data_IF_834025692437
#
_entry.id   IF_834025692437
#
_cell.length_a   1.000
_cell.length_b   1.000
_cell.length_c   1.000
_cell.angle_alpha   90.00
_cell.angle_beta   90.00
_cell.angle_gamma   90.00
#
_symmetry.space_group_name_H-M   'P 1'
#
loop_
_entity.id
_entity.type
_entity.pdbx_description
1 polymer ?
#
# COMPACT_ATOMS: atom_id res chain seq x y z
N UNK A 1 -46.14 20.73 -9.89
CA UNK A 1 -45.28 19.66 -9.67
C UNK A 1 -45.19 19.21 -11.34
N UNK A 2 -43.35 19.28 -11.42
CA UNK A 2 -43.04 19.18 -13.03
C UNK A 2 -43.50 17.69 -13.58
N UNK A 3 -44.03 17.19 -14.56
CA UNK A 3 -44.42 16.07 -15.24
C UNK A 3 -43.24 15.25 -16.22
N UNK A 4 -43.27 14.06 -16.87
CA UNK A 4 -42.40 14.02 -17.50
C UNK A 4 -42.77 14.36 -19.14
N UNK A 5 -43.69 15.47 -19.70
CA UNK A 5 -43.81 15.80 -20.63
C UNK A 5 -42.77 17.47 -20.46
N UNK A 6 -43.30 17.78 -19.44
CA UNK A 6 -42.88 19.12 -19.08
C UNK A 6 -40.83 19.38 -19.09
N UNK A 7 -40.76 17.81 -18.40
CA UNK A 7 -39.03 17.77 -18.44
C UNK A 7 -38.77 17.84 -20.18
N UNK A 8 -39.66 16.88 -20.75
CA UNK A 8 -38.98 16.68 -22.27
C UNK A 8 -38.82 18.07 -23.26
N UNK A 9 -39.79 18.89 -23.19
CA UNK A 9 -40.55 19.74 -23.24
C UNK A 9 -39.67 20.92 -23.39
N UNK A 10 -38.73 21.00 -22.12
CA UNK A 10 -37.93 21.74 -21.56
C UNK A 10 -36.68 21.46 -21.95
N UNK A 11 -35.96 20.05 -22.02
CA UNK A 11 -34.84 19.64 -22.80
C UNK A 11 -35.10 20.15 -24.22
N UNK A 12 -35.76 19.98 -25.31
CA UNK A 12 -35.89 20.38 -26.20
C UNK A 12 -35.49 21.58 -26.75
N UNK A 13 -36.49 22.43 -25.87
CA UNK A 13 -35.94 23.88 -25.21
C UNK A 13 -34.32 24.63 -25.12
N UNK A 14 -33.87 23.77 -24.71
CA UNK A 14 -32.83 23.56 -23.98
C UNK A 14 -31.56 23.66 -25.41
N UNK A 15 -31.97 22.62 -25.80
CA UNK A 15 -31.53 22.04 -26.84
C UNK A 15 -31.43 22.78 -28.27
N UNK A 16 -32.03 23.36 -28.32
CA UNK A 16 -32.49 24.37 -29.59
C UNK A 16 -31.62 25.36 -29.29
N UNK A 17 -31.72 26.32 -28.10
CA UNK A 17 -30.36 27.28 -27.85
C UNK A 17 -29.16 27.12 -27.44
N UNK A 18 -29.02 26.26 -26.87
CA UNK A 18 -27.53 25.28 -26.55
C UNK A 18 -26.85 24.07 -27.60
N UNK A 19 -27.63 23.73 -28.12
CA UNK A 19 -27.24 22.29 -29.26
C UNK A 19 -27.08 21.38 -29.05
N UNK A 20 -27.04 19.80 -29.29
CA UNK A 20 -27.24 18.72 -29.16
C UNK A 20 -26.66 18.26 -28.38
N UNK A 21 -25.49 18.81 -27.90
CA UNK A 21 -24.37 18.41 -27.11
C UNK A 21 -24.72 18.98 -25.67
N UNK A 22 -25.74 19.03 -25.14
CA UNK A 22 -26.27 19.15 -23.56
C UNK A 22 -25.99 17.91 -22.60
N UNK A 23 -24.90 18.73 -21.27
CA UNK A 23 -24.80 17.52 -20.55
C UNK A 23 -25.72 17.69 -19.44
N UNK A 24 -25.93 16.67 -18.81
CA UNK A 24 -27.18 17.02 -17.64
C UNK A 24 -26.24 17.77 -16.64
N UNK A 25 -25.47 18.48 -16.21
CA UNK A 25 -24.58 18.79 -15.67
C UNK A 25 -25.63 20.38 -16.11
N UNK A 26 -25.09 20.70 -17.26
CA UNK A 26 -25.42 22.08 -18.24
C UNK A 26 -26.79 22.14 -18.19
N UNK A 27 -27.73 20.68 -18.41
CA UNK A 27 -29.26 21.39 -18.41
C UNK A 27 -29.85 21.77 -17.21
N UNK A 28 -28.81 21.37 -16.15
CA UNK A 28 -29.52 21.33 -14.22
C UNK A 28 -29.34 23.05 -14.09
N UNK A 29 -28.03 23.84 -14.85
CA UNK A 29 -27.13 24.53 -14.50
C UNK A 29 -28.15 26.03 -15.48
N UNK A 30 -28.68 25.37 -16.42
CA UNK A 30 -30.27 26.62 -17.49
C UNK A 30 -31.06 26.37 -16.93
N UNK A 31 -31.54 24.78 -16.81
CA UNK A 31 -33.39 25.26 -16.09
C UNK A 31 -33.40 25.22 -14.48
N UNK A 32 -32.11 25.16 -13.88
CA UNK A 32 -32.54 24.71 -12.26
C UNK A 32 -33.04 23.63 -12.02
N UNK A 33 -33.59 23.04 -12.93
CA UNK A 33 -34.33 21.64 -12.63
C UNK A 33 -32.67 20.26 -11.94
N UNK A 34 -33.47 19.94 -10.65
CA UNK A 34 -32.74 19.30 -10.26
C UNK A 34 -31.98 17.57 -10.90
N UNK A 35 -31.35 16.85 -10.65
CA UNK A 35 -31.08 15.62 -11.40
C UNK A 35 -32.27 14.66 -10.82
N UNK A 36 -32.79 14.55 -9.53
CA UNK A 36 -33.30 13.59 -9.20
C UNK A 36 -34.83 13.88 -9.56
N UNK A 37 -35.52 15.12 -10.48
CA UNK A 37 -36.19 15.08 -10.69
C UNK A 37 -36.27 14.34 -12.25
N UNK A 38 -35.07 14.46 -12.96
CA UNK A 38 -34.75 13.85 -14.03
C UNK A 38 -35.11 12.19 -14.01
N UNK A 39 -33.90 11.69 -13.15
CA UNK A 39 -34.07 10.50 -12.56
C UNK A 39 -35.44 9.98 -12.36
N UNK A 40 -36.20 10.48 -11.39
CA UNK A 40 -37.23 9.93 -10.69
C UNK A 40 -38.44 10.12 -12.10
N UNK A 41 -38.85 10.77 -12.79
CA UNK A 41 -39.24 10.47 -14.14
C UNK A 41 -39.21 10.05 -15.11
N UNK A 42 -38.06 9.95 -15.88
CA UNK A 42 -37.05 9.48 -16.74
C UNK A 42 -36.25 8.18 -16.60
N UNK A 43 -36.06 7.30 -15.25
CA UNK A 43 -34.68 6.65 -14.81
C UNK A 43 -33.54 6.91 -15.05
N UNK A 44 -32.89 7.13 -16.11
CA UNK A 44 -31.63 8.40 -16.36
C UNK A 44 -31.62 9.15 -17.11
N UNK A 45 -31.14 9.72 -17.47
CA UNK A 45 -30.79 11.31 -18.30
C UNK A 45 -30.81 11.02 -20.01
N UNK A 46 -30.15 9.83 -20.28
CA UNK A 46 -30.02 8.87 -21.54
C UNK A 46 -31.63 8.97 -21.93
N UNK A 47 -32.33 7.84 -21.62
CA UNK A 47 -33.61 7.86 -22.26
C UNK A 47 -34.35 9.24 -22.00
N UNK A 48 -34.06 10.47 -21.54
CA UNK A 48 -34.57 11.30 -21.74
C UNK A 48 -34.21 12.09 -23.03
N UNK A 49 -32.79 11.75 -23.40
CA UNK A 49 -32.17 12.03 -23.95
C UNK A 49 -32.65 11.83 -25.65
N UNK A 50 -32.67 10.27 -25.82
CA UNK A 50 -33.39 9.54 -26.38
C UNK A 50 -34.73 9.72 -27.50
N UNK A 51 -35.65 10.60 -25.45
CA UNK A 51 -37.23 11.09 -26.48
C UNK A 51 -36.87 12.00 -26.48
N UNK A 52 -36.03 12.67 -26.73
CA UNK A 52 -35.85 14.54 -26.64
C UNK A 52 -35.44 14.04 -28.50
N UNK A 53 -35.01 13.16 -29.45
CA UNK A 53 -34.68 12.65 -30.83
C UNK A 53 -33.27 12.82 -30.73
N UNK A 54 -32.60 12.97 -29.85
CA UNK A 54 -30.89 13.09 -29.37
C UNK A 54 -30.32 11.89 -29.26
N UNK A 55 -28.50 11.78 -30.05
CA UNK A 55 -27.91 10.64 -30.12
C UNK A 55 -27.71 10.42 -28.88
N UNK A 56 -27.29 9.13 -28.17
CA UNK A 56 -26.64 8.72 -26.99
C UNK A 56 -25.49 8.97 -26.62
N UNK A 57 -24.89 9.53 -26.17
CA UNK A 57 -23.84 10.41 -25.98
C UNK A 57 -23.19 9.07 -25.04
N UNK A 58 -22.47 8.77 -26.60
CA UNK A 58 -21.57 7.72 -26.22
C UNK A 58 -20.00 8.17 -26.32
N UNK A 59 -19.84 8.77 -25.16
CA UNK A 59 -18.40 9.08 -25.20
C UNK A 59 -17.28 7.81 -25.23
N UNK A 60 -16.16 7.61 -25.94
CA UNK A 60 -15.62 6.60 -26.30
C UNK A 60 -15.07 6.46 -24.79
N UNK A 61 -15.36 4.79 -23.79
CA UNK A 61 -14.96 5.01 -22.84
C UNK A 61 -13.32 4.95 -23.15
N UNK A 62 -12.47 5.51 -22.20
CA UNK A 62 -11.10 5.57 -22.95
C UNK A 62 -10.30 3.89 -22.29
N UNK A 63 -10.31 3.14 -23.02
CA UNK A 63 -9.64 2.39 -22.46
C UNK A 63 -8.16 2.20 -22.36
N UNK A 64 -7.57 1.68 -21.48
CA UNK A 64 -6.59 1.68 -20.85
C UNK A 64 -5.66 0.17 -21.08
N UNK A 65 -4.71 0.52 -21.28
CA UNK A 65 -4.06 -1.16 -21.07
C UNK A 65 -3.50 -1.36 -19.85
N UNK A 66 -3.45 -2.14 -19.24
CA UNK A 66 -3.23 -2.47 -17.85
C UNK A 66 -1.17 -1.76 -17.45
N UNK A 67 -0.77 -1.86 -18.53
CA UNK A 67 0.70 -1.28 -17.81
C UNK A 67 0.19 0.72 -17.67
N UNK A 68 -0.71 0.71 -18.78
CA UNK A 68 -1.07 2.18 -18.20
C UNK A 68 -1.98 2.46 -17.37
N UNK A 69 -2.39 1.88 -16.72
CA UNK A 69 -3.03 1.75 -15.79
C UNK A 69 -1.76 1.50 -14.44
N UNK A 70 -0.96 0.46 -14.34
CA UNK A 70 -0.15 0.34 -13.29
C UNK A 70 1.33 1.89 -13.19
N UNK A 71 1.68 2.28 -14.78
CA UNK A 71 2.45 3.16 -14.48
C UNK A 71 1.49 4.48 -14.14
N UNK A 72 0.32 5.20 -14.42
CA UNK A 72 -0.49 6.70 -13.41
C UNK A 72 0.15 5.65 -12.01
N UNK A 73 -0.54 4.48 -11.81
CA UNK A 73 -0.45 4.12 -10.29
C UNK A 73 0.86 4.27 -9.82
N UNK A 74 2.04 4.20 -10.52
CA UNK A 74 3.52 4.38 -9.85
C UNK A 74 3.77 5.76 -10.25
N UNK A 75 3.18 6.65 -11.22
CA UNK A 75 3.93 8.23 -10.52
C UNK A 75 2.55 8.84 -9.63
N UNK A 76 1.58 8.12 -9.42
CA UNK A 76 0.63 8.67 -7.96
C UNK A 76 1.47 8.39 -7.15
N UNK A 77 2.37 7.16 -6.95
CA UNK A 77 3.00 6.69 -6.20
C UNK A 77 4.35 7.20 -5.71
N UNK A 78 5.09 8.15 -6.58
CA UNK A 78 6.50 8.88 -6.93
C UNK A 78 5.61 10.31 -6.05
N UNK A 79 4.77 10.51 -6.54
CA UNK A 79 4.44 11.98 -6.18
C UNK A 79 3.77 11.85 -4.63
N UNK A 80 3.54 10.66 -4.33
CA UNK A 80 3.09 11.32 -2.88
C UNK A 80 3.93 10.09 -1.91
N UNK A 81 5.02 9.97 -2.44
CA UNK A 81 6.13 8.59 -1.13
C UNK A 81 5.92 8.05 -1.22
N UNK A 82 4.77 7.26 -1.05
CA UNK A 82 4.34 6.22 -0.42
C UNK A 82 2.90 5.91 -1.67
N UNK A 83 2.67 4.72 -1.26
CA UNK A 83 1.07 3.85 -2.26
C UNK A 83 -0.27 4.83 -1.81
N UNK A 84 -0.35 5.38 -3.00
CA UNK A 84 -1.57 6.28 -2.82
C UNK A 84 -3.07 5.44 -2.03
N UNK A 85 -3.77 6.36 -1.42
CA UNK A 85 -4.88 5.99 -1.22
C UNK A 85 -6.18 6.29 -2.38
N UNK A 86 -7.11 5.31 -1.89
CA UNK A 86 -8.10 6.25 -2.98
C UNK A 86 -8.60 7.42 -3.53
N UNK A 87 -8.49 8.52 -2.55
CA UNK A 87 -8.99 9.92 -2.63
C UNK A 87 -7.63 10.55 -3.13
N UNK A 88 -6.48 9.71 -2.68
CA UNK A 88 -4.97 10.22 -3.12
C UNK A 88 -4.70 9.88 -4.56
N UNK A 89 -4.65 8.62 -4.82
CA UNK A 89 -4.92 8.63 -6.18
C UNK A 89 -5.71 9.22 -7.46
N UNK A 90 -7.27 9.41 -6.84
CA UNK A 90 -7.96 10.30 -7.45
C UNK A 90 -7.46 11.76 -7.83
N UNK A 91 -6.78 12.58 -6.87
CA UNK A 91 -7.01 13.76 -6.95
C UNK A 91 -5.13 14.10 -8.30
N UNK A 92 -3.97 12.86 -7.96
CA UNK A 92 -3.00 12.84 -8.60
C UNK A 92 -2.71 12.31 -9.44
N UNK A 93 -3.74 11.33 -10.38
CA UNK A 93 -3.67 11.31 -11.72
C UNK A 93 -5.35 11.53 -12.03
N UNK A 94 -4.90 11.33 -13.47
CA UNK A 94 -6.14 11.79 -15.01
C UNK A 94 -7.07 10.41 -14.94
N UNK A 95 -6.23 9.57 -13.56
CA UNK A 95 -7.50 8.31 -14.11
C UNK A 95 -8.22 8.04 -12.61
N UNK A 96 -9.56 7.17 -12.58
CA UNK A 96 -10.24 7.11 -11.38
C UNK A 96 -9.95 6.03 -11.04
N UNK A 97 -9.72 5.60 -9.15
CA UNK A 97 -9.56 4.84 -8.30
C UNK A 97 -10.61 3.54 -8.83
N UNK A 98 -12.03 3.28 -9.20
CA UNK A 98 -12.44 3.03 -9.58
C UNK A 98 -12.20 2.06 -10.67
N UNK A 99 -11.52 3.02 -11.69
CA UNK A 99 -11.05 2.07 -12.85
C UNK A 99 -10.04 0.87 -12.71
N UNK A 100 -9.09 0.99 -11.13
CA UNK A 100 -8.41 -0.09 -10.68
C UNK A 100 -9.24 -1.10 -9.89
N UNK A 101 -9.96 -0.34 -8.74
CA UNK A 101 -10.79 -1.59 -8.28
C UNK A 101 -11.65 -2.73 -9.08
N UNK A 102 -12.01 -1.81 -10.53
CA UNK A 102 -12.60 -3.20 -11.55
C UNK A 102 -11.71 -3.98 -11.85
N UNK A 103 -10.70 -3.47 -12.39
CA UNK A 103 -9.36 -4.21 -13.15
C UNK A 103 -8.64 -5.05 -12.64
N UNK A 104 -8.03 -4.95 -11.51
CA UNK A 104 -7.10 -5.75 -10.34
C UNK A 104 -7.73 -5.80 -8.95
N UNK A 105 -9.01 -5.36 -8.84
CA UNK A 105 -9.41 -5.28 -7.60
C UNK A 105 -8.94 -4.74 -6.31
N UNK A 106 -8.87 -5.60 -4.95
CA UNK A 106 -8.67 -4.69 -4.23
C UNK A 106 -7.04 -3.79 -3.82
N UNK A 107 -6.88 -3.14 -3.14
CA UNK A 107 -5.85 -2.02 -2.99
C UNK A 107 -4.47 -3.01 -2.61
N UNK A 108 -4.89 -3.87 -1.58
CA UNK A 108 -3.67 -4.76 -1.90
C UNK A 108 -3.14 -5.89 -3.07
N UNK A 109 -4.10 -6.14 -4.25
CA UNK A 109 -3.64 -6.80 -5.12
C UNK A 109 -2.98 -6.01 -6.34
N UNK A 110 -4.01 -4.24 -5.89
CA UNK A 110 -2.51 -3.76 -7.22
C UNK A 110 -1.51 -3.09 -6.46
N UNK A 111 -1.24 -3.18 -5.24
CA UNK A 111 0.09 -2.90 -4.84
C UNK A 111 1.16 -4.61 -5.19
N UNK A 112 0.22 -6.08 -5.02
CA UNK A 112 0.56 -6.76 -5.63
C UNK A 112 1.19 -6.41 -7.23
N UNK A 113 0.53 -6.49 -7.83
CA UNK A 113 0.62 -6.10 -9.28
C UNK A 113 1.98 -5.35 -9.58
N UNK A 114 1.84 -4.21 -9.07
CA UNK A 114 2.60 -2.83 -9.26
C UNK A 114 4.06 -3.02 -9.31
N UNK A 115 4.39 -3.93 -7.97
CA UNK A 115 5.41 -4.47 -7.36
C UNK A 115 5.95 -5.90 -8.44
N UNK A 116 5.10 -6.76 -9.37
CA UNK A 116 5.49 -7.26 -10.41
C UNK A 116 5.99 -6.63 -11.79
N UNK A 117 5.03 -5.76 -11.70
CA UNK A 117 4.87 -4.69 -12.95
C UNK A 117 6.90 -4.08 -12.74
N UNK A 118 6.62 -3.39 -11.85
CA UNK A 118 8.19 -2.46 -11.24
C UNK A 118 9.38 -3.76 -11.46
N UNK A 119 9.09 -5.21 -11.63
CA UNK A 119 10.54 -6.19 -11.80
C UNK A 119 11.01 -5.75 -12.62
N UNK A 120 9.64 -5.20 -14.04
CA UNK A 120 10.14 -5.66 -15.22
C UNK A 120 10.50 -4.34 -15.90
N UNK A 121 10.50 -3.30 -15.19
CA UNK A 121 10.88 -1.57 -15.18
C UNK A 121 12.06 -1.14 -15.06
N UNK A 122 12.44 -0.11 -15.77
CA UNK A 122 14.21 0.42 -15.31
C UNK A 122 14.25 0.83 -14.20
N UNK A 123 15.41 0.92 -13.19
CA UNK A 123 15.80 1.37 -12.09
C UNK A 123 14.92 2.89 -11.74
N UNK A 124 15.53 3.17 -12.70
CA UNK A 124 14.66 5.00 -12.54
C UNK A 124 13.05 5.51 -12.51
N UNK A 125 13.00 4.03 -13.10
CA UNK A 125 10.91 4.29 -12.64
C UNK A 125 10.27 4.32 -11.32
N UNK A 126 11.62 3.37 -10.44
CA UNK A 126 10.73 2.78 -9.28
C UNK A 126 10.93 3.82 -7.71
N UNK A 127 9.91 3.72 -7.29
CA UNK A 127 9.70 4.70 -6.24
C UNK A 127 10.88 4.92 -4.99
N UNK A 128 11.27 5.76 -4.66
CA UNK A 128 12.55 5.88 -3.66
C UNK A 128 12.11 4.81 -2.68
N UNK A 129 10.69 5.07 -2.18
CA UNK A 129 10.53 4.37 -0.91
C UNK A 129 10.49 3.11 -0.80
N UNK A 130 10.75 2.47 -2.06
CA UNK A 130 11.04 1.17 -2.51
C UNK A 130 12.46 0.27 -2.62
N UNK A 131 13.07 1.39 -2.71
CA UNK A 131 14.56 1.24 -2.96
C UNK A 131 14.86 0.15 -1.35
N UNK A 132 15.75 -1.01 -1.46
CA UNK A 132 15.76 -2.20 -0.82
C UNK A 132 14.46 -3.06 0.21
N UNK A 133 13.56 -2.08 -0.43
CA UNK A 133 12.17 -2.75 0.36
C UNK A 133 11.95 -4.39 -0.49
N UNK A 134 11.64 -5.56 0.17
CA UNK A 134 11.35 -6.52 -0.16
C UNK A 134 10.10 -6.91 -0.80
N UNK A 135 9.94 -7.63 -1.95
CA UNK A 135 8.19 -7.60 -2.32
C UNK A 135 7.50 -7.94 -1.90
N UNK A 136 7.92 -8.71 -0.39
CA UNK A 136 6.93 -9.52 0.66
C UNK A 136 6.82 -8.37 2.08
N UNK A 137 7.19 -7.60 1.92
CA UNK A 137 7.01 -6.33 3.23
C UNK A 137 6.44 -5.22 2.40
N UNK A 138 5.18 -4.52 3.16
CA UNK A 138 4.99 -3.50 3.11
C UNK A 138 5.83 -2.38 3.27
N UNK A 139 6.03 -1.65 2.78
CA UNK A 139 6.71 -0.32 3.00
C UNK A 139 6.38 0.66 3.36
N UNK A 140 6.90 0.95 4.57
CA UNK A 140 6.83 1.81 5.58
C UNK A 140 7.09 3.63 5.34
N UNK A 141 6.36 4.40 5.57
CA UNK A 141 6.56 6.09 5.14
C UNK A 141 7.98 6.36 5.61
N UNK A 142 8.58 5.76 6.75
CA UNK A 142 9.94 6.17 7.30
C UNK A 142 10.87 5.16 6.20
N UNK A 143 11.98 6.00 5.55
CA UNK A 143 12.73 5.40 4.63
C UNK A 143 14.20 4.18 6.10
N UNK A 144 13.97 3.38 5.34
CA UNK A 144 14.98 2.19 5.93
C UNK A 144 14.42 1.32 6.86
N UNK A 145 12.84 2.00 7.60
CA UNK A 145 11.98 0.92 8.39
C UNK A 145 11.10 -0.05 7.80
N UNK A 146 11.56 -1.32 7.70
CA UNK A 146 9.92 -2.34 7.04
C UNK A 146 9.24 -2.76 7.81
N UNK A 147 7.87 -2.67 7.72
CA UNK A 147 7.02 -3.57 8.51
C UNK A 147 7.06 -4.95 8.00
N UNK A 148 7.62 -5.89 8.41
CA UNK A 148 7.24 -7.06 8.06
C UNK A 148 5.88 -7.39 8.10
N UNK A 149 5.44 -7.95 7.05
CA UNK A 149 3.59 -8.64 7.86
C UNK A 149 4.01 -9.42 8.91
N UNK A 150 3.45 -9.14 9.93
CA UNK A 150 2.79 -10.04 10.58
C UNK A 150 3.20 -11.77 10.12
N UNK A 151 4.63 -12.58 10.27
CA UNK A 151 4.28 -13.16 9.55
C UNK A 151 2.96 -14.35 9.92
N UNK A 152 2.09 -14.93 8.53
CA UNK A 152 1.26 -15.87 8.74
C UNK A 152 2.14 -16.44 10.12
N UNK A 153 1.91 -16.36 11.41
CA UNK A 153 2.22 -17.71 12.06
C UNK A 153 1.84 -18.97 11.85
N UNK A 154 2.91 -19.72 11.25
CA UNK A 154 3.11 -21.14 10.69
C UNK A 154 2.83 -22.04 11.96
N UNK A 155 1.63 -21.89 12.69
CA UNK A 155 1.40 -22.14 14.17
C UNK A 155 2.11 -23.75 14.19
N UNK A 156 2.17 -24.16 12.89
CA UNK A 156 2.60 -25.78 12.80
C UNK A 156 4.21 -25.72 12.99
N UNK A 157 4.98 -24.58 12.24
CA UNK A 157 6.67 -24.47 12.46
C UNK A 157 6.79 -23.61 13.80
N UNK A 158 5.88 -23.30 14.36
CA UNK A 158 6.18 -22.74 16.18
C UNK A 158 5.87 -24.10 17.07
N UNK A 159 4.72 -24.29 16.93
CA UNK A 159 4.90 -25.97 17.41
C UNK A 159 5.77 -26.86 17.11
N UNK A 160 6.30 -27.09 16.03
CA UNK A 160 7.57 -27.80 16.01
C UNK A 160 9.10 -27.07 16.61
N UNK A 161 9.34 -26.04 16.08
CA UNK A 161 10.09 -24.95 17.10
C UNK A 161 10.05 -25.19 18.72
N UNK A 162 8.67 -25.12 19.23
CA UNK A 162 8.47 -25.64 20.47
C UNK A 162 9.04 -26.63 21.03
N UNK A 163 8.85 -28.02 20.34
CA UNK A 163 8.68 -29.00 20.78
C UNK A 163 10.60 -29.67 20.43
N UNK A 164 11.39 -28.47 19.85
CA UNK A 164 12.76 -28.69 20.09
C UNK A 164 13.55 -27.35 20.90
N UNK A 165 12.64 -26.46 21.17
CA UNK A 165 13.14 -25.81 22.42
C UNK A 165 13.47 -26.10 23.87
N UNK A 166 13.05 -27.18 24.52
CA UNK A 166 13.51 -27.69 25.64
C UNK A 166 14.98 -28.32 25.52
N UNK A 167 15.16 -29.26 24.76
CA UNK A 167 16.33 -29.79 24.11
C UNK A 167 17.33 -29.13 23.67
N UNK A 168 17.29 -28.39 22.65
CA UNK A 168 18.42 -26.62 22.56
C UNK A 168 18.45 -25.98 23.80
N UNK A 169 17.44 -25.53 24.90
CA UNK A 169 17.79 -25.08 26.49
C UNK A 169 18.46 -26.06 27.29
N UNK A 170 18.76 -27.20 26.86
CA UNK A 170 18.76 -28.26 27.75
C UNK A 170 20.90 -28.48 27.56
N UNK A 171 20.51 -28.33 26.32
CA UNK A 171 22.13 -28.06 25.84
C UNK A 171 22.76 -26.58 25.80
N UNK A 172 22.26 -25.79 26.04
CA UNK A 172 22.73 -24.26 26.33
C UNK A 172 22.94 -23.81 27.47
N UNK A 173 22.50 -24.70 28.65
CA UNK A 173 22.22 -25.19 29.51
C UNK A 173 23.42 -25.91 30.85
N UNK A 174 23.80 -27.15 29.46
CA UNK A 174 24.97 -28.04 29.51
C UNK A 174 26.44 -27.20 29.18
N UNK A 175 26.00 -26.72 28.26
CA UNK A 175 27.44 -25.72 28.38
C UNK A 175 27.46 -24.45 28.14
N UNK A 176 26.57 -23.99 29.32
CA UNK A 176 27.14 -22.52 30.39
C UNK A 176 28.02 -22.39 30.63
N UNK A 177 28.67 -23.45 31.28
CA UNK A 177 29.71 -23.88 32.49
C UNK A 177 30.87 -23.68 32.08
N UNK A 178 31.02 -24.31 30.56
CA UNK A 178 32.59 -24.22 29.84
C UNK A 178 32.39 -22.64 29.16
N UNK A 179 31.21 -22.55 28.72
CA UNK A 179 31.55 -20.97 27.87
C UNK A 179 31.80 -19.76 28.89
N UNK A 180 31.12 -20.24 30.06
CA UNK A 180 31.44 -18.77 31.25
C UNK A 180 33.37 -19.14 31.83
N UNK A 181 33.69 -20.22 31.56
CA UNK A 181 35.04 -20.35 32.42
C UNK A 181 35.87 -20.34 30.33
N UNK A 182 35.61 -20.25 29.63
CA UNK A 182 36.14 -19.74 28.68
C UNK A 182 36.79 -18.50 28.41
N UNK A 183 34.88 -17.54 28.50
CA UNK A 183 35.19 -16.06 29.14
C UNK A 183 35.71 -15.87 30.07
N UNK A 184 35.68 -16.40 31.23
CA UNK A 184 36.76 -16.10 32.54
C UNK A 184 38.37 -16.04 31.64
N UNK A 185 38.75 -17.01 31.18
CA UNK A 185 40.44 -17.41 30.97
C UNK A 185 40.58 -16.32 29.82
N UNK A 186 39.74 -16.22 28.87
CA UNK A 186 40.21 -15.20 27.79
C UNK A 186 39.96 -13.98 28.40
N UNK A 187 39.31 -13.26 29.60
CA UNK A 187 39.48 -11.82 30.52
C UNK A 187 40.57 -12.18 30.93
N UNK A 188 40.99 -12.96 31.81
CA UNK A 188 42.38 -13.53 32.32
C UNK A 188 43.53 -13.13 31.70
N UNK A 189 43.51 -13.65 30.09
CA UNK A 189 44.46 -13.50 29.15
C UNK A 189 44.76 -12.09 28.70
N UNK A 190 43.80 -11.16 28.65
CA UNK A 190 43.66 -10.19 28.17
C UNK A 190 44.07 -9.19 29.49
N UNK A 191 43.82 -9.45 31.04
CA UNK A 191 44.44 -8.57 31.91
C UNK A 191 45.84 -8.95 31.90
N UNK A 192 46.49 -10.29 31.61
CA UNK A 192 47.79 -10.58 31.85
C UNK A 192 48.66 -9.58 30.60
N UNK A 193 48.26 -9.48 29.70
CA UNK A 193 48.41 -8.81 28.60
C UNK A 193 48.53 -7.06 28.01
N UNK A 194 47.86 -6.65 29.64
CA UNK A 194 47.57 -5.26 29.82
C UNK A 194 49.09 -4.29 30.37
N UNK A 195 49.43 -3.05 29.61
CA UNK A 195 50.22 -2.63 30.32
C UNK A 195 50.55 -2.22 31.48
N UNK A 196 49.19 -1.96 32.22
CA UNK A 196 49.17 -1.37 33.66
C UNK A 196 49.37 -2.19 34.86
N UNK A 197 50.29 -2.10 35.18
CA UNK A 197 51.07 -3.71 36.53
C UNK A 197 49.80 -3.75 37.39
N UNK A 198 48.62 -2.45 38.14
CA UNK A 198 47.64 -3.07 38.76
C UNK A 198 46.81 -4.02 38.31
N UNK A 199 46.26 -3.87 36.71
CA UNK A 199 45.34 -4.70 36.01
C UNK A 199 45.88 -6.02 36.15
N UNK A 200 47.56 -6.65 35.83
CA UNK A 200 47.84 -7.72 35.71
C UNK A 200 48.42 -8.27 36.92
N UNK A 201 48.51 -7.30 38.25
CA UNK A 201 48.15 -8.08 39.50
C UNK A 201 46.49 -8.92 40.03
N UNK A 202 45.61 -7.97 39.15
CA UNK A 202 44.35 -8.76 38.80
C UNK A 202 43.82 -9.85 38.39
N UNK A 203 44.57 -10.30 37.52
CA UNK A 203 44.76 -11.48 36.91
C UNK A 203 44.46 -12.86 37.65
N UNK A 204 45.49 -12.84 38.49
CA UNK A 204 45.46 -14.54 39.06
C UNK A 204 44.78 -13.82 40.81
N UNK A 205 43.92 -12.85 41.24
CA UNK A 205 43.32 -12.73 42.25
C UNK A 205 42.40 -13.95 42.05
N UNK A 206 41.82 -14.63 43.13
CA UNK A 206 40.75 -15.23 43.31
C UNK A 206 40.14 -14.35 43.09
N UNK A 207 38.68 -15.63 42.01
CA UNK A 207 37.28 -14.45 42.10
C UNK A 207 36.65 -15.02 43.22
N UNK A 208 36.21 -13.71 44.37
CA UNK A 208 35.48 -14.03 45.57
C UNK A 208 33.63 -14.35 45.40
N UNK A 209 33.78 -15.62 46.29
CA UNK A 209 31.66 -15.98 45.73
C UNK A 209 30.81 -15.10 45.90
N UNK A 210 31.23 -13.94 46.32
CA UNK A 210 30.00 -13.18 46.38
C UNK A 210 29.64 -12.21 44.67
N UNK A 211 29.73 -12.59 43.72
CA UNK A 211 29.46 -12.72 42.48
C UNK A 211 28.54 -14.00 41.65
N UNK A 212 28.44 -15.14 42.29
CA UNK A 212 27.56 -16.04 41.95
C UNK A 212 26.39 -15.83 42.08
N UNK A 213 25.71 -14.68 41.56
CA UNK A 213 23.82 -14.91 41.38
C UNK A 213 23.25 -15.01 40.26
#
# INVERSE_FOLDING_TARGET
>A
MLTAADLLAELRRVVDESGPEITLYRFRNETGISRHIVYDRWGNWTNLRLAAGLPKRNKPVPVYTDDELLAAFNDAARRSSFYPKQKEFDQLSDRCWQTLDRRFGKRREIIRLHRSWLEKQPEDLKPSFLVGCPPECDPTPIPGIHIFREPTLDLRAMCEVLTWLPATLKEIHATRPQRVAALQEYAREQLRKSPDPKLRASADAPLTQTERC
#
